data_IF_338827037913
#
_entry.id   IF_338827037913
#
_cell.length_a   1.000
_cell.length_b   1.000
_cell.length_c   1.000
_cell.angle_alpha   90.00
_cell.angle_beta   90.00
_cell.angle_gamma   90.00
#
_symmetry.space_group_name_H-M   'P 1'
#
loop_
_entity.id
_entity.type
_entity.pdbx_description
1 polymer ?
#
# COMPACT_ATOMS: atom_id res chain seq x y z
N UNK A 1 -42.63 11.97 17.01
CA UNK A 1 -42.14 11.42 15.73
C UNK A 1 -42.54 11.88 14.85
N UNK A 2 -42.72 12.96 13.70
CA UNK A 2 -43.73 12.59 12.43
C UNK A 2 -43.18 11.33 11.53
N UNK A 3 -44.01 10.96 10.66
CA UNK A 3 -43.53 10.29 9.89
C UNK A 3 -42.53 9.94 8.88
N UNK A 4 -42.12 11.35 8.37
CA UNK A 4 -40.83 11.53 7.95
C UNK A 4 -39.70 11.16 9.13
N UNK A 5 -39.29 11.78 10.08
CA UNK A 5 -38.75 11.13 11.48
C UNK A 5 -38.41 9.33 11.05
N UNK A 6 -39.66 9.54 11.35
CA UNK A 6 -39.90 7.54 11.60
C UNK A 6 -39.13 6.61 10.08
N UNK A 7 -39.24 7.16 8.53
CA UNK A 7 -38.53 7.17 7.79
C UNK A 7 -37.14 7.52 7.67
N UNK A 8 -36.71 8.57 7.68
CA UNK A 8 -35.24 9.22 7.91
C UNK A 8 -34.71 8.01 8.54
N UNK A 9 -35.27 7.82 10.20
CA UNK A 9 -34.33 7.15 11.15
C UNK A 9 -34.18 5.36 10.50
N UNK A 10 -35.50 4.90 9.86
CA UNK A 10 -35.74 3.33 9.31
C UNK A 10 -34.43 3.79 8.44
N UNK A 11 -34.28 4.17 7.37
CA UNK A 11 -33.00 4.52 5.93
C UNK A 11 -31.57 4.24 6.09
N UNK A 12 -31.91 5.71 7.11
CA UNK A 12 -29.99 5.95 7.87
C UNK A 12 -29.28 5.05 8.43
N UNK A 13 -30.17 3.78 9.29
CA UNK A 13 -29.80 3.18 10.29
C UNK A 13 -29.16 1.69 9.21
N UNK A 14 -29.62 1.45 8.15
CA UNK A 14 -28.73 0.54 6.93
C UNK A 14 -27.77 1.18 6.57
N UNK A 15 -26.99 1.94 6.60
CA UNK A 15 -25.80 2.41 6.19
C UNK A 15 -25.03 2.76 7.10
N UNK A 16 -23.32 2.94 6.55
CA UNK A 16 -22.45 3.04 7.23
C UNK A 16 -22.74 4.44 8.27
N UNK A 17 -22.30 4.16 9.65
CA UNK A 17 -21.83 5.31 11.00
C UNK A 17 -21.33 6.72 10.00
N UNK A 18 -20.29 6.19 9.13
CA UNK A 18 -19.60 7.53 8.61
C UNK A 18 -20.78 8.33 7.43
N UNK A 19 -21.26 7.55 7.05
CA UNK A 19 -22.93 8.20 6.10
C UNK A 19 -24.16 8.82 7.01
N UNK A 20 -24.35 8.15 8.43
CA UNK A 20 -25.14 8.94 8.64
C UNK A 20 -25.59 9.92 9.03
N UNK A 21 -24.26 11.04 9.56
CA UNK A 21 -24.62 12.36 9.85
C UNK A 21 -25.05 13.23 8.49
N UNK A 22 -24.05 12.49 7.26
CA UNK A 22 -24.08 13.22 5.99
C UNK A 22 -26.02 12.79 5.24
N UNK A 23 -25.84 11.71 5.52
CA UNK A 23 -27.93 11.43 4.79
C UNK A 23 -28.74 12.07 6.06
N UNK A 24 -28.35 12.25 7.13
CA UNK A 24 -29.47 13.11 8.20
C UNK A 24 -29.18 14.48 7.71
N UNK A 25 -28.23 15.09 7.13
CA UNK A 25 -28.42 16.29 6.47
C UNK A 25 -28.88 16.41 5.35
N UNK A 26 -28.69 15.54 4.48
CA UNK A 26 -29.56 15.60 3.48
C UNK A 26 -31.26 15.16 3.50
N UNK A 27 -31.60 14.84 4.68
CA UNK A 27 -33.08 14.41 4.30
C UNK A 27 -33.65 15.67 5.45
N UNK A 28 -33.15 16.32 6.45
CA UNK A 28 -33.21 17.31 7.15
C UNK A 28 -33.78 18.94 5.84
N UNK A 29 -32.63 18.68 4.98
CA UNK A 29 -32.76 19.72 3.97
C UNK A 29 -33.89 19.13 2.90
N UNK A 30 -34.29 18.10 2.80
CA UNK A 30 -35.17 17.63 1.39
C UNK A 30 -36.48 18.27 2.26
N UNK A 31 -36.80 18.01 3.75
CA UNK A 31 -38.17 17.92 4.90
C UNK A 31 -38.40 19.58 4.30
N UNK A 32 -37.17 20.19 4.70
CA UNK A 32 -37.03 22.12 4.75
C UNK A 32 -37.05 22.26 3.27
N UNK A 33 -36.89 21.76 2.35
CA UNK A 33 -37.30 22.01 0.85
C UNK A 33 -38.81 21.47 0.08
N UNK A 34 -39.43 21.40 1.44
CA UNK A 34 -41.15 20.49 1.03
C UNK A 34 -41.13 19.04 0.40
N UNK A 35 -39.95 18.40 1.11
CA UNK A 35 -40.46 16.59 0.74
C UNK A 35 -41.43 15.87 1.80
N UNK A 36 -41.74 14.70 1.48
CA UNK A 36 -42.63 14.42 2.69
C UNK A 36 -42.56 12.86 2.22
N UNK A 37 -43.35 12.26 3.04
CA UNK A 37 -43.33 10.59 3.33
C UNK A 37 -44.11 10.35 1.59
N UNK A 38 -44.90 10.99 1.10
CA UNK A 38 -45.59 10.67 -0.29
C UNK A 38 -44.72 10.64 -1.28
N UNK A 39 -43.63 11.26 -1.29
CA UNK A 39 -42.36 11.36 -2.72
C UNK A 39 -41.46 9.83 -2.20
N UNK A 40 -41.46 8.69 -2.95
CA UNK A 40 -40.85 8.08 -2.48
C UNK A 40 -38.82 8.17 -3.02
N UNK A 41 -38.36 8.29 -1.71
CA UNK A 41 -36.79 8.04 -2.06
C UNK A 41 -36.19 6.89 -2.23
N UNK A 42 -35.23 6.57 -3.02
CA UNK A 42 -34.84 5.35 -2.94
C UNK A 42 -32.95 5.86 -3.01
N UNK A 43 -32.29 5.38 -1.84
CA UNK A 43 -31.34 5.50 -1.23
C UNK A 43 -30.60 3.77 -1.80
N UNK A 44 -29.29 3.55 -2.12
CA UNK A 44 -28.80 2.16 -2.24
C UNK A 44 -27.09 2.88 -2.64
N UNK A 45 -26.34 1.60 -1.49
CA UNK A 45 -24.96 1.51 -2.20
C UNK A 45 -25.20 0.58 -2.51
N UNK A 46 -24.03 0.77 -4.08
CA UNK A 46 -23.39 -0.84 -4.64
C UNK A 46 -22.33 0.11 -5.26
N UNK A 47 -21.39 -1.46 -5.38
CA UNK A 47 -19.91 -1.70 -5.60
C UNK A 47 -18.98 -0.01 -5.11
N UNK A 48 -19.24 0.20 -3.48
CA UNK A 48 -19.10 1.30 -3.22
C UNK A 48 -19.33 3.09 -3.91
N UNK A 49 -20.33 3.00 -4.62
CA UNK A 49 -21.09 4.09 -5.56
C UNK A 49 -22.64 4.54 -4.62
N UNK A 50 -22.71 5.33 -3.99
CA UNK A 50 -23.64 5.99 -2.83
C UNK A 50 -24.48 6.19 -4.12
N UNK A 51 -25.93 5.94 -4.13
CA UNK A 51 -26.95 6.40 -5.33
C UNK A 51 -28.61 6.37 -4.32
N UNK A 52 -29.09 7.84 -5.01
CA UNK A 52 -29.80 8.14 -4.19
C UNK A 52 -30.90 8.89 -5.57
N UNK A 53 -32.29 8.75 -5.80
CA UNK A 53 -33.21 8.78 -6.88
C UNK A 53 -34.37 9.51 -5.82
N UNK A 54 -34.90 10.32 -6.93
CA UNK A 54 -36.08 11.29 -5.92
C UNK A 54 -36.70 11.13 -7.39
N UNK A 55 -37.65 10.32 -7.47
CA UNK A 55 -38.49 10.67 -9.05
C UNK A 55 -39.43 11.53 -8.26
N UNK A 56 -39.73 12.29 -9.81
CA UNK A 56 -40.37 13.34 -10.28
C UNK A 56 -40.75 14.77 -9.49
N UNK A 57 -39.23 15.16 -8.74
CA UNK A 57 -38.72 16.67 -8.76
C UNK A 57 -37.26 17.05 -8.66
N UNK A 58 -37.14 17.90 -9.47
CA UNK A 58 -35.71 18.19 -9.84
C UNK A 58 -35.14 19.02 -8.90
N UNK A 59 -35.84 19.60 -7.96
CA UNK A 59 -35.48 20.38 -6.78
C UNK A 59 -34.86 19.73 -5.77
N UNK A 60 -35.47 18.43 -5.46
CA UNK A 60 -35.05 17.62 -4.73
C UNK A 60 -34.13 16.64 -5.07
N UNK A 61 -34.03 16.25 -5.84
CA UNK A 61 -32.96 15.43 -6.90
C UNK A 61 -31.75 16.43 -6.38
N UNK A 62 -31.52 17.87 -7.25
CA UNK A 62 -30.39 18.52 -6.82
C UNK A 62 -30.08 18.60 -5.25
N UNK A 63 -30.56 18.72 -4.90
CA UNK A 63 -30.03 18.20 -2.94
C UNK A 63 -29.73 16.97 -2.89
N UNK A 64 -30.53 15.79 -3.23
CA UNK A 64 -29.68 14.59 -3.06
C UNK A 64 -28.15 14.50 -3.98
N UNK A 65 -28.42 14.62 -4.94
CA UNK A 65 -26.98 14.59 -5.62
C UNK A 65 -26.07 15.85 -5.27
N UNK A 66 -26.26 16.33 -4.56
CA UNK A 66 -25.06 16.96 -3.62
C UNK A 66 -24.35 16.20 -2.54
N UNK A 67 -25.39 15.51 -2.18
CA UNK A 67 -25.21 14.39 -1.01
C UNK A 67 -24.42 13.54 -1.34
N UNK A 68 -25.15 12.94 -2.44
CA UNK A 68 -24.38 11.92 -2.93
C UNK A 68 -23.02 12.12 -3.67
N UNK A 69 -22.61 13.56 -3.95
CA UNK A 69 -21.36 13.52 -4.72
C UNK A 69 -20.60 13.69 -3.39
N UNK A 70 -20.91 14.45 -2.11
CA UNK A 70 -20.10 14.43 -0.84
C UNK A 70 -19.99 12.79 0.15
N UNK A 71 -21.08 12.28 0.11
CA UNK A 71 -20.77 10.51 0.45
C UNK A 71 -19.98 9.89 -0.38
N UNK A 72 -20.10 9.68 -1.78
CA UNK A 72 -19.25 8.87 -2.66
C UNK A 72 -17.43 9.72 -2.47
N UNK A 73 -17.50 11.38 -2.06
CA UNK A 73 -16.27 11.50 -1.77
C UNK A 73 -15.43 11.40 -0.90
N UNK A 74 -15.97 10.21 -0.11
CA UNK A 74 -15.43 10.07 1.33
C UNK A 74 -15.50 8.48 1.17
N UNK A 75 -14.33 8.48 2.61
CA UNK A 75 -13.90 6.61 2.87
C UNK A 75 -15.41 6.28 3.77
N UNK A 76 -15.80 5.04 3.32
CA UNK A 76 -16.93 4.67 4.27
C UNK A 76 -16.15 4.35 5.58
N UNK A 77 -14.77 3.56 6.00
CA UNK A 77 -14.19 3.35 7.05
C UNK A 77 -13.76 4.57 7.92
N UNK A 78 -13.34 5.20 7.56
CA UNK A 78 -13.19 7.25 8.43
C UNK A 78 -13.47 8.02 7.77
N UNK A 79 -14.34 7.92 7.01
CA UNK A 79 -14.63 9.41 6.86
C UNK A 79 -13.86 10.45 5.89
N UNK A 80 -12.78 10.36 5.63
CA UNK A 80 -11.67 11.18 5.61
C UNK A 80 -11.86 10.86 3.46
N UNK A 81 -11.31 12.38 3.26
CA UNK A 81 -11.90 12.80 1.44
C UNK A 81 -10.64 12.50 0.69
N UNK A 82 -10.46 11.10 0.64
CA UNK A 82 -9.58 10.47 -0.34
C UNK A 82 -10.60 9.48 -1.01
N UNK A 83 -9.46 9.88 -2.68
CA UNK A 83 -10.12 8.80 -3.60
C UNK A 83 -10.39 7.49 -3.11
N UNK A 84 -11.60 6.62 -3.06
CA UNK A 84 -11.36 5.51 -2.87
C UNK A 84 -10.74 4.47 -3.74
N UNK A 85 -10.04 3.45 -3.38
CA UNK A 85 -9.88 2.59 -4.09
C UNK A 85 -10.43 1.91 -4.47
N UNK A 86 -10.33 1.43 -5.47
CA UNK A 86 -11.13 -0.27 -6.24
C UNK A 86 -10.44 -1.34 -6.46
N UNK A 87 -10.72 -2.21 -5.36
CA UNK A 87 -10.27 -3.58 -5.32
C UNK A 87 -10.95 -4.37 -6.25
N UNK A 88 -11.00 -4.89 -7.52
CA UNK A 88 -11.71 -6.43 -7.46
C UNK A 88 -10.63 -7.15 -7.03
N UNK A 89 -11.13 -7.70 -6.31
CA UNK A 89 -10.59 -9.11 -5.20
C UNK A 89 -10.71 -10.17 -6.19
N UNK A 90 -9.82 -10.77 -6.95
CA UNK A 90 -10.43 -11.70 -8.09
C UNK A 90 -10.44 -13.20 -7.80
N UNK A 91 -11.14 -13.02 -6.32
CA UNK A 91 -12.03 -14.40 -5.50
C UNK A 91 -13.24 -14.10 -4.80
N UNK A 92 -13.72 -13.09 -4.84
CA UNK A 92 -15.03 -12.44 -4.44
C UNK A 92 -15.55 -11.50 -4.68
N UNK A 93 -16.96 -11.56 -4.70
CA UNK A 93 -18.33 -10.26 -5.78
C UNK A 93 -18.43 -9.16 -4.83
N UNK A 94 -17.47 -9.08 -4.41
CA UNK A 94 -17.21 -7.96 -3.33
C UNK A 94 -16.10 -6.84 -3.82
N UNK A 95 -16.37 -5.68 -4.20
CA UNK A 95 -15.41 -4.60 -4.65
C UNK A 95 -15.25 -4.04 -3.51
N UNK A 96 -14.14 -3.53 -2.50
CA UNK A 96 -14.02 -2.89 -1.45
C UNK A 96 -13.63 -1.41 -1.92
N UNK A 97 -14.88 -0.76 -0.92
CA UNK A 97 -14.52 0.24 -1.33
C UNK A 97 -13.45 1.73 0.01
N UNK A 98 -12.44 1.79 0.03
CA UNK A 98 -11.69 2.24 1.17
C UNK A 98 -10.71 3.36 0.57
N UNK A 99 -10.15 4.48 1.78
CA UNK A 99 -9.06 4.87 1.28
C UNK A 99 -7.89 4.01 1.37
N UNK A 100 -6.84 4.65 0.66
CA UNK A 100 -5.09 4.00 0.71
C UNK A 100 -5.14 4.08 2.28
N UNK A 101 -5.23 4.77 3.37
CA UNK A 101 -4.82 4.58 4.63
C UNK A 101 -5.70 3.11 5.70
N UNK A 102 -6.98 3.11 4.89
CA UNK A 102 -7.94 1.79 5.38
C UNK A 102 -7.40 0.65 5.14
N UNK A 103 -7.26 0.90 3.48
CA UNK A 103 -6.57 -0.24 2.82
C UNK A 103 -5.20 -1.08 3.46
N UNK A 104 -4.27 0.46 3.40
CA UNK A 104 -3.08 0.03 4.35
C UNK A 104 -3.09 -1.08 5.63
N UNK A 105 -3.75 -0.27 6.51
CA UNK A 105 -4.31 -0.90 7.84
C UNK A 105 -4.61 -2.60 7.43
N UNK A 106 -5.69 -2.70 6.85
CA UNK A 106 -6.63 -3.91 6.31
C UNK A 106 -5.51 -4.85 5.89
N UNK A 107 -4.54 -4.26 4.88
CA UNK A 107 -4.11 -4.80 4.45
C UNK A 107 -2.50 -5.28 4.94
N UNK A 108 -2.30 -4.80 5.68
CA UNK A 108 -1.07 -5.25 6.60
C UNK A 108 -1.13 -6.51 7.62
N UNK A 109 -2.35 -7.00 7.84
CA UNK A 109 -2.38 -8.53 8.37
C UNK A 109 -1.86 -9.54 7.79
N UNK A 110 -2.09 -9.55 6.60
CA UNK A 110 -2.05 -10.57 5.55
C UNK A 110 -0.20 -9.93 4.39
N UNK A 111 0.37 -8.69 4.81
CA UNK A 111 1.71 -9.24 5.11
C UNK A 111 2.60 -9.82 5.14
N UNK A 112 3.70 -10.71 4.79
CA UNK A 112 4.13 -12.03 5.28
C UNK A 112 5.24 -11.64 6.46
N UNK A 113 5.60 -10.60 6.20
CA UNK A 113 6.99 -10.00 6.95
C UNK A 113 5.81 -8.49 8.13
N UNK A 114 6.21 -8.39 8.94
CA UNK A 114 5.98 -7.34 10.31
C UNK A 114 6.50 -7.32 11.23
N UNK A 115 6.28 -6.61 12.30
CA UNK A 115 6.27 -6.17 13.31
C UNK A 115 7.66 -6.38 13.69
N UNK A 116 8.70 -6.22 12.82
CA UNK A 116 10.07 -5.94 12.87
C UNK A 116 11.05 -4.83 14.12
N UNK A 117 11.39 -5.66 14.84
CA UNK A 117 12.21 -5.17 15.98
C UNK A 117 13.18 -5.66 16.70
N UNK A 118 14.18 -5.51 17.72
CA UNK A 118 15.25 -6.13 17.95
C UNK A 118 15.09 -7.47 19.08
N UNK A 119 14.15 -7.54 19.19
CA UNK A 119 13.64 -9.01 19.70
C UNK A 119 13.00 -9.98 18.54
N UNK A 120 12.92 -9.68 17.80
CA UNK A 120 11.91 -10.29 17.02
C UNK A 120 11.18 -10.25 15.72
N UNK A 121 10.77 -11.06 15.15
CA UNK A 121 9.62 -10.60 13.72
C UNK A 121 8.36 -11.02 13.61
N UNK A 122 7.41 -10.85 12.86
CA UNK A 122 6.11 -11.42 12.82
C UNK A 122 6.36 -12.16 11.36
N UNK A 123 6.07 -13.44 10.86
CA UNK A 123 5.76 -13.88 9.81
C UNK A 123 4.47 -14.81 9.64
N UNK A 124 3.50 -14.17 8.59
CA UNK A 124 2.63 -14.98 7.70
C UNK A 124 3.09 -16.75 7.43
N UNK A 125 2.49 -17.48 8.15
CA UNK A 125 3.18 -19.12 7.81
C UNK A 125 2.19 -19.51 7.69
N UNK A 126 1.86 -20.12 6.09
CA UNK A 126 1.38 -21.61 5.10
C UNK A 126 1.88 -22.48 5.70
N UNK A 127 0.86 -23.24 6.60
CA UNK A 127 1.55 -24.70 6.89
C UNK A 127 -0.06 -25.72 6.80
N UNK A 128 -0.23 -26.55 6.16
CA UNK A 128 -0.97 -27.27 5.22
C UNK A 128 -2.36 -26.69 5.47
N UNK A 129 -2.40 -25.80 4.33
CA UNK A 129 -3.57 -24.50 3.91
C UNK A 129 -4.38 -24.18 5.47
N UNK A 130 -3.28 -23.94 6.47
CA UNK A 130 -3.65 -22.80 7.57
C UNK A 130 -2.82 -21.55 7.49
N UNK A 131 -3.46 -20.57 7.22
CA UNK A 131 -2.42 -19.21 6.89
C UNK A 131 -2.47 -18.56 8.65
N UNK A 132 -1.36 -18.89 9.48
CA UNK A 132 -1.13 -18.50 10.64
C UNK A 132 -0.20 -17.73 10.96
N UNK A 133 -0.44 -16.22 11.84
CA UNK A 133 0.93 -15.46 11.94
C UNK A 133 1.68 -16.22 13.12
N UNK A 134 2.71 -15.99 12.90
CA UNK A 134 3.41 -16.39 14.21
C UNK A 134 4.77 -15.23 14.48
N UNK A 135 4.84 -15.74 15.87
CA UNK A 135 5.68 -14.30 16.26
C UNK A 135 7.16 -15.21 16.62
N UNK A 136 8.06 -14.71 15.84
CA UNK A 136 9.40 -15.08 15.85
C UNK A 136 10.61 -14.28 16.84
N UNK A 137 11.07 -14.98 17.66
CA UNK A 137 12.01 -14.24 18.29
C UNK A 137 13.39 -14.63 18.08
N UNK A 138 14.23 -14.12 17.97
CA UNK A 138 15.34 -13.79 17.67
C UNK A 138 16.16 -14.87 18.27
N UNK A 139 16.58 -14.69 20.01
CA UNK A 139 16.98 -15.74 20.28
C UNK A 139 16.97 -17.03 21.01
N UNK A 140 15.20 -16.72 21.15
CA UNK A 140 15.12 -18.07 21.24
C UNK A 140 13.98 -18.59 19.78
N UNK A 141 14.23 -18.86 18.62
CA UNK A 141 13.46 -19.64 17.80
C UNK A 141 15.04 -19.57 16.17
N UNK A 142 15.71 -19.09 16.41
CA UNK A 142 16.51 -18.47 15.25
C UNK A 142 17.95 -19.12 15.94
N UNK A 143 18.23 -20.38 14.98
CA UNK A 143 19.16 -21.10 15.75
C UNK A 143 20.84 -19.94 14.46
N UNK A 144 20.40 -19.96 13.04
CA UNK A 144 21.29 -19.29 12.46
C UNK A 144 20.44 -18.90 11.16
N UNK A 145 21.55 -17.71 10.60
CA UNK A 145 20.80 -17.07 9.28
C UNK A 145 21.88 -17.14 7.88
N UNK A 146 21.56 -17.37 6.76
CA UNK A 146 22.16 -17.07 5.50
C UNK A 146 21.75 -16.29 4.72
N UNK A 147 22.55 -15.71 3.44
CA UNK A 147 22.46 -14.79 3.05
C UNK A 147 22.41 -16.33 1.28
N UNK A 148 21.59 -16.20 0.13
CA UNK A 148 21.15 -16.70 -0.47
C UNK A 148 21.08 -16.40 -2.03
N UNK A 149 21.92 -16.55 -3.19
CA UNK A 149 21.50 -16.18 -4.25
C UNK A 149 22.55 -14.53 -3.88
N UNK A 150 23.69 -14.94 -3.54
CA UNK A 150 24.35 -13.68 -3.39
C UNK A 150 25.35 -13.12 -5.33
N UNK A 151 24.97 -14.23 -6.06
CA UNK A 151 25.66 -14.29 -7.03
C UNK A 151 25.64 -12.62 -7.79
N UNK A 152 24.95 -11.56 -7.47
CA UNK A 152 24.56 -10.28 -7.92
C UNK A 152 24.82 -9.18 -6.89
N UNK A 153 24.80 -9.54 -5.90
CA UNK A 153 25.06 -8.78 -4.65
C UNK A 153 26.93 -7.75 -4.82
N UNK A 154 27.55 -8.58 -5.06
CA UNK A 154 29.19 -8.42 -5.47
C UNK A 154 29.04 -7.76 -6.70
N UNK A 155 28.72 -8.21 -7.75
CA UNK A 155 28.38 -8.22 -8.60
C UNK A 155 27.55 -7.23 -9.73
N UNK A 156 27.66 -6.47 -9.58
CA UNK A 156 27.20 -5.34 -10.73
C UNK A 156 25.43 -5.12 -11.38
N UNK A 157 25.01 -6.21 -10.77
CA UNK A 157 23.29 -6.35 -11.94
C UNK A 157 22.40 -6.02 -10.59
N UNK A 158 21.73 -7.11 -9.83
CA UNK A 158 20.79 -6.67 -9.09
C UNK A 158 21.74 -7.21 -7.07
N UNK A 159 20.67 -6.29 -7.05
CA UNK A 159 20.30 -7.14 -5.23
C UNK A 159 19.07 -8.22 -5.58
N UNK A 160 19.88 -9.42 -5.41
CA UNK A 160 18.74 -10.40 -5.90
C UNK A 160 19.26 -11.67 -4.22
N UNK A 161 18.98 -11.18 -3.36
CA UNK A 161 19.29 -11.73 -1.91
C UNK A 161 18.11 -12.53 -1.60
N UNK A 162 18.14 -13.44 -1.18
CA UNK A 162 17.51 -13.96 -0.72
C UNK A 162 17.96 -14.64 0.91
N UNK A 163 17.31 -14.35 1.93
CA UNK A 163 16.98 -14.47 3.29
C UNK A 163 16.73 -15.97 3.68
N UNK A 164 17.33 -16.52 4.40
CA UNK A 164 17.27 -18.10 4.73
C UNK A 164 17.71 -17.87 6.55
N UNK A 165 16.45 -18.48 7.19
CA UNK A 165 16.94 -18.08 8.20
C UNK A 165 16.40 -20.05 8.89
N UNK A 166 17.39 -20.30 9.63
CA UNK A 166 17.14 -21.42 10.36
C UNK A 166 16.82 -21.59 11.65
N UNK A 167 15.72 -22.29 12.02
CA UNK A 167 15.17 -22.55 13.12
C UNK A 167 15.68 -23.39 13.84
N UNK A 168 15.35 -23.01 15.61
CA UNK A 168 16.21 -24.45 16.26
C UNK A 168 15.29 -25.53 16.25
N UNK A 169 13.89 -25.65 15.61
CA UNK A 169 13.48 -26.90 15.63
C UNK A 169 13.89 -27.67 14.18
N UNK A 170 14.71 -26.93 13.13
CA UNK A 170 15.69 -27.33 11.86
C UNK A 170 14.52 -26.94 11.05
N UNK A 171 13.22 -26.26 10.63
CA UNK A 171 13.07 -25.58 10.05
C UNK A 171 13.39 -24.55 9.33
N UNK A 172 13.21 -24.19 7.95
CA UNK A 172 13.88 -22.92 7.20
C UNK A 172 12.13 -21.79 6.98
N UNK A 173 12.53 -20.71 7.09
CA UNK A 173 11.77 -20.18 6.58
C UNK A 173 12.96 -18.92 5.35
N UNK A 174 12.28 -18.68 4.18
CA UNK A 174 12.87 -18.26 2.97
C UNK A 174 12.21 -16.72 2.79
N UNK A 175 13.06 -15.37 2.71
CA UNK A 175 12.37 -14.37 2.04
C UNK A 175 12.93 -13.86 0.84
N UNK A 176 12.77 -12.77 -0.05
CA UNK A 176 13.65 -12.37 -1.04
C UNK A 176 12.58 -11.09 -0.96
N UNK A 177 13.26 -10.33 -1.78
CA UNK A 177 12.62 -8.43 -2.19
C UNK A 177 11.11 -8.60 -2.24
N UNK A 178 10.84 -9.96 -2.67
CA UNK A 178 9.02 -9.36 -3.48
C UNK A 178 8.17 -9.16 -2.18
N UNK A 179 8.50 -9.75 -0.93
CA UNK A 179 7.78 -9.30 0.07
C UNK A 179 7.96 -7.91 1.02
N UNK A 180 6.84 -7.57 1.45
CA UNK A 180 6.72 -5.96 1.85
C UNK A 180 7.58 -6.34 3.48
N UNK A 181 8.35 -5.26 3.69
CA UNK A 181 9.03 -5.00 5.09
C UNK A 181 10.60 -5.97 4.64
N UNK A 182 10.70 -7.10 3.67
CA UNK A 182 11.87 -7.50 3.43
C UNK A 182 13.36 -6.74 3.95
N UNK A 183 13.57 -5.41 3.02
CA UNK A 183 14.64 -4.53 3.12
C UNK A 183 14.33 -3.99 4.73
N UNK A 184 13.31 -4.29 4.93
CA UNK A 184 12.98 -3.63 7.11
C UNK A 184 13.74 -4.98 7.87
N UNK A 185 13.09 -6.04 7.48
CA UNK A 185 13.94 -7.14 8.17
C UNK A 185 15.20 -7.33 8.39
N UNK A 186 15.88 -7.24 6.30
CA UNK A 186 17.33 -7.88 6.55
C UNK A 186 18.18 -6.73 6.96
N UNK A 187 17.52 -5.23 7.43
CA UNK A 187 18.67 -4.24 8.19
C UNK A 187 18.88 -4.56 9.91
N UNK A 188 17.60 -4.95 9.95
CA UNK A 188 16.89 -5.75 11.64
C UNK A 188 17.89 -6.77 12.22
N UNK A 189 18.45 -7.57 11.33
CA UNK A 189 18.88 -8.76 11.32
C UNK A 189 20.20 -9.21 12.41
N UNK A 190 20.31 -9.45 13.95
CA UNK A 190 20.98 -9.86 14.31
C UNK A 190 22.13 -10.45 13.73
N UNK A 191 23.71 -9.29 14.05
CA UNK A 191 24.73 -9.95 13.66
C UNK A 191 25.34 -11.15 13.81
N UNK A 192 25.14 -11.70 15.34
CA UNK A 192 25.39 -13.08 15.47
C UNK A 192 24.53 -14.11 15.36
N UNK A 193 23.37 -13.88 14.28
CA UNK A 193 22.46 -15.40 13.96
C UNK A 193 23.45 -15.60 12.48
N UNK A 194 24.19 -14.61 12.01
CA UNK A 194 24.96 -14.40 10.33
C UNK A 194 26.03 -15.57 10.68
N UNK A 195 26.46 -16.90 9.74
CA UNK A 195 26.91 -17.82 9.55
C UNK A 195 28.09 -17.42 9.13
N UNK A 196 28.35 -16.74 7.75
CA UNK A 196 29.42 -17.06 7.13
C UNK A 196 29.55 -14.61 7.11
N UNK A 197 30.97 -14.35 7.46
CA UNK A 197 30.96 -12.61 7.92
C UNK A 197 31.01 -12.32 6.33
N UNK A 198 30.68 -12.52 5.33
CA UNK A 198 30.32 -12.71 4.04
C UNK A 198 29.16 -11.84 4.10
N UNK A 199 27.98 -12.75 4.79
CA UNK A 199 26.83 -12.17 4.59
C UNK A 199 26.46 -11.42 5.56
N UNK A 200 27.54 -10.85 6.70
CA UNK A 200 27.54 -9.36 7.61
C UNK A 200 27.74 -8.58 6.51
N UNK A 201 28.70 -8.60 6.15
CA UNK A 201 29.74 -7.52 5.15
C UNK A 201 28.84 -7.34 4.06
N UNK A 202 27.83 -8.24 3.41
CA UNK A 202 26.91 -7.86 2.30
C UNK A 202 25.81 -7.13 2.87
N UNK A 203 24.87 -7.38 3.82
CA UNK A 203 24.38 -6.20 4.35
C UNK A 203 24.66 -4.91 4.53
N UNK A 204 25.94 -4.77 5.41
CA UNK A 204 26.51 -3.32 5.34
C UNK A 204 26.31 -2.69 4.36
N UNK A 205 27.27 -3.56 3.23
CA UNK A 205 28.21 -2.60 1.76
C UNK A 205 26.78 -2.23 1.20
N UNK A 206 25.27 -3.21 1.04
CA UNK A 206 24.05 -2.76 0.93
C UNK A 206 23.38 -1.56 1.10
N UNK A 207 23.45 -1.64 2.54
CA UNK A 207 23.01 -0.03 2.86
C UNK A 207 23.72 1.40 3.23
N UNK A 208 24.94 0.75 3.56
CA UNK A 208 26.24 1.72 3.00
C UNK A 208 26.34 2.31 1.51
N UNK A 209 25.76 1.95 0.69
CA UNK A 209 25.86 2.75 -0.61
C UNK A 209 24.36 2.47 -1.14
N UNK A 210 23.49 2.64 -0.80
CA UNK A 210 22.12 3.36 -0.79
C UNK A 210 22.19 5.03 -1.19
N UNK A 211 21.56 5.76 -2.09
CA UNK A 211 21.68 6.75 -2.43
C UNK A 211 19.99 7.30 -2.28
N UNK A 212 19.60 8.16 -2.50
CA UNK A 212 18.44 9.27 -2.92
C UNK A 212 18.31 8.85 -4.03
N UNK A 213 16.93 8.59 -4.62
CA UNK A 213 16.45 7.58 -6.19
C UNK A 213 15.97 9.35 -6.64
N UNK A 214 16.78 9.53 -7.46
CA UNK A 214 16.00 10.84 -8.85
C UNK A 214 14.50 10.81 -9.11
N UNK A 215 13.63 9.18 -8.91
CA UNK A 215 12.36 9.14 -9.20
C UNK A 215 11.73 9.34 -8.36
N UNK A 216 12.01 8.35 -7.72
CA UNK A 216 11.01 8.32 -6.31
C UNK A 216 11.37 8.55 -4.93
N UNK A 217 12.18 9.74 -5.29
CA UNK A 217 12.75 10.52 -3.79
C UNK A 217 13.20 9.42 -2.69
N UNK A 218 12.86 8.29 -2.83
CA UNK A 218 13.86 7.52 -1.48
C UNK A 218 14.71 7.34 -1.73
N UNK A 219 16.33 7.18 0.00
CA UNK A 219 17.26 6.66 -0.45
C UNK A 219 17.12 5.43 -0.83
N UNK A 220 17.07 4.63 -1.74
CA UNK A 220 16.74 3.48 -2.24
C UNK A 220 17.62 3.51 -3.53
N UNK A 221 18.66 4.07 -3.87
CA UNK A 221 19.20 3.68 -5.12
C UNK A 221 20.46 2.86 -4.49
N UNK A 222 20.80 1.83 -5.23
CA UNK A 222 21.46 0.54 -5.05
C UNK A 222 22.26 0.19 -6.21
N UNK A 223 23.89 0.34 -6.60
CA UNK A 223 24.27 0.46 -7.88
C UNK A 223 23.47 1.03 -9.24
N UNK A 224 23.10 1.93 -9.32
CA UNK A 224 22.01 3.10 -9.81
C UNK A 224 20.57 2.05 -10.41
N UNK A 225 20.36 1.43 -9.52
CA UNK A 225 18.98 0.74 -9.60
C UNK A 225 18.24 0.92 -8.05
N UNK A 226 16.82 1.85 -8.57
CA UNK A 226 16.51 1.80 -7.25
C UNK A 226 15.67 0.50 -6.82
N UNK A 227 15.56 0.24 -5.19
CA UNK A 227 15.29 -0.91 -4.25
C UNK A 227 13.98 -0.94 -4.37
N UNK A 228 12.69 0.67 -4.48
CA UNK A 228 11.26 0.88 -4.41
C UNK A 228 10.97 0.69 -5.94
N UNK A 229 11.22 1.53 -6.67
CA UNK A 229 10.82 2.17 -8.25
C UNK A 229 11.58 1.24 -9.11
N UNK A 230 12.42 0.50 -8.80
CA UNK A 230 12.77 -0.28 -9.86
C UNK A 230 13.49 0.15 -10.66
N UNK A 231 13.56 1.42 -10.81
CA UNK A 231 14.27 2.01 -11.84
C UNK A 231 15.74 1.96 -12.00
N UNK A 232 16.06 1.52 -13.41
CA UNK A 232 17.80 1.33 -13.77
C UNK A 232 18.38 2.67 -14.25
N UNK A 233 18.82 3.40 -13.31
CA UNK A 233 19.33 4.82 -14.14
C UNK A 233 20.80 4.81 -14.81
N UNK A 234 21.49 3.36 -15.06
CA UNK A 234 22.52 3.12 -15.95
C UNK A 234 21.90 2.81 -16.97
N UNK A 235 20.61 2.13 -17.38
CA UNK A 235 20.46 2.22 -19.10
C UNK A 235 19.20 3.32 -19.02
N UNK A 236 19.27 4.30 -18.53
CA UNK A 236 18.54 5.34 -18.62
C UNK A 236 19.84 5.81 -19.31
N UNK A 237 21.30 6.17 -18.61
CA UNK A 237 21.93 6.91 -18.71
C UNK A 237 23.29 7.32 -19.45
N UNK A 238 23.17 5.59 -19.47
CA UNK A 238 24.46 5.50 -20.18
C UNK A 238 24.38 4.57 -21.60
N UNK A 239 23.22 3.37 -22.01
CA UNK A 239 23.41 2.58 -22.80
C UNK A 239 22.78 3.49 -24.22
N UNK A 240 23.50 3.65 -25.18
CA UNK A 240 23.24 4.18 -26.85
C UNK A 240 21.29 3.80 -26.98
N UNK A 241 21.44 2.22 -26.81
CA UNK A 241 20.21 2.17 -27.88
C UNK A 241 19.03 2.37 -26.74
N UNK A 242 18.74 2.36 -25.69
CA UNK A 242 18.22 3.21 -24.51
C UNK A 242 17.84 4.49 -24.37
N UNK A 243 19.14 4.68 -24.51
CA UNK A 243 19.60 6.93 -24.44
C UNK A 243 18.58 7.08 -26.00
N UNK A 244 18.90 6.55 -27.04
CA UNK A 244 18.64 6.45 -28.48
C UNK A 244 16.85 7.06 -28.37
N UNK A 245 15.88 6.07 -27.42
CA UNK A 245 14.63 6.16 -27.47
C UNK A 245 13.58 7.56 -26.78
N UNK A 246 14.78 7.70 -25.56
CA UNK A 246 14.30 8.74 -24.97
C UNK A 246 15.03 10.01 -24.79
N UNK A 247 16.35 9.61 -25.98
CA UNK A 247 16.80 11.05 -26.46
C UNK A 247 16.27 11.84 -27.72
N UNK A 248 15.35 10.76 -28.54
CA UNK A 248 14.86 11.43 -29.42
C UNK A 248 13.07 12.20 -29.20
N UNK A 249 12.96 12.31 -28.04
CA UNK A 249 11.97 12.93 -27.31
C UNK A 249 13.11 14.13 -26.51
N UNK A 250 13.50 14.00 -25.60
CA UNK A 250 14.45 14.49 -25.00
C UNK A 250 15.89 15.16 -24.54
N UNK A 251 16.05 15.70 -25.11
CA UNK A 251 17.45 16.66 -25.12
C UNK A 251 18.67 17.08 -24.27
N UNK A 252 17.90 16.34 -22.74
CA UNK A 252 18.09 16.69 -21.30
C UNK A 252 17.90 15.46 -20.51
N UNK A 253 19.10 15.14 -19.85
CA UNK A 253 19.00 13.84 -18.66
C UNK A 253 17.95 14.57 -17.80
N UNK A 254 17.95 16.00 -17.40
CA UNK A 254 16.53 16.29 -16.66
C UNK A 254 15.41 16.11 -16.72
N UNK A 255 15.31 16.44 -18.18
CA UNK A 255 13.97 16.28 -18.81
C UNK A 255 13.67 14.34 -18.83
N UNK A 256 14.23 13.77 -18.98
CA UNK A 256 14.18 12.27 -19.15
C UNK A 256 13.21 12.04 -17.02
N UNK A 257 14.21 12.66 -16.37
CA UNK A 257 14.04 12.34 -14.94
C UNK A 257 12.64 12.60 -15.01
N UNK A 258 12.01 14.18 -15.21
CA UNK A 258 11.02 14.00 -15.17
C UNK A 258 9.83 13.59 -15.33
N UNK A 259 10.32 13.23 -16.75
CA UNK A 259 9.28 12.41 -17.45
C UNK A 259 9.04 10.70 -16.40
N UNK A 260 10.27 10.13 -16.25
CA UNK A 260 10.23 9.49 -15.63
C UNK A 260 9.13 9.36 -13.99
N UNK A 261 9.37 10.50 -13.48
CA UNK A 261 8.98 10.88 -12.15
C UNK A 261 7.47 10.79 -12.42
N UNK A 262 6.91 11.66 -13.76
CA UNK A 262 5.38 11.96 -14.07
C UNK A 262 4.90 10.16 -14.04
N UNK A 263 5.55 9.30 -14.61
CA UNK A 263 5.19 7.99 -15.23
C UNK A 263 5.04 6.86 -13.99
N UNK A 264 5.92 7.40 -13.32
CA UNK A 264 6.16 6.81 -11.93
C UNK A 264 4.84 7.27 -11.33
N UNK A 265 4.60 8.67 -10.76
CA UNK A 265 3.31 8.84 -10.39
C UNK A 265 2.15 8.02 -10.69
N UNK A 266 2.39 7.71 -12.00
CA UNK A 266 0.79 7.76 -12.52
C UNK A 266 0.82 5.76 -12.22
N UNK A 267 2.19 4.66 -12.13
CA UNK A 267 2.31 3.74 -11.99
C UNK A 267 2.06 3.30 -10.77
N UNK A 268 2.05 4.63 -9.38
CA UNK A 268 1.74 4.69 -7.90
C UNK A 268 0.25 4.43 -7.19
N UNK A 269 -0.53 5.78 -8.41
CA UNK A 269 -1.61 5.88 -8.60
C UNK A 269 -2.43 4.61 -8.96
N UNK A 270 -2.01 3.70 -9.11
CA UNK A 270 -2.86 2.44 -9.79
C UNK A 270 -2.08 1.16 -8.83
N UNK A 271 -1.36 0.97 -8.57
CA UNK A 271 0.16 -0.33 -8.00
C UNK A 271 -0.32 -0.20 -6.37
N UNK A 272 -1.15 -0.23 -5.70
CA UNK A 272 -1.08 -0.10 -4.26
C UNK A 272 -0.20 -0.62 -3.68
N UNK A 273 0.30 -1.92 -4.20
CA UNK A 273 1.75 -2.47 -2.83
C UNK A 273 2.90 -1.65 -3.24
N UNK A 274 3.42 -0.85 -4.57
CA UNK A 274 3.73 0.04 -4.73
C UNK A 274 3.91 1.19 -4.21
N UNK A 275 2.61 1.64 -3.98
CA UNK A 275 2.25 2.76 -2.99
C UNK A 275 2.33 3.16 -1.83
N UNK A 276 1.68 1.37 -1.08
CA UNK A 276 2.43 0.77 0.16
C UNK A 276 4.06 0.81 0.52
N UNK A 277 4.86 0.54 -0.63
CA UNK A 277 6.24 0.56 -0.19
C UNK A 277 6.91 2.09 -0.29
N UNK A 278 6.09 2.92 -0.88
CA UNK A 278 6.52 4.14 -1.27
C UNK A 278 6.29 4.74 0.34
N UNK A 279 4.81 4.88 0.87
CA UNK A 279 4.83 5.84 1.53
C UNK A 279 4.13 5.05 2.93
N UNK A 280 4.89 3.81 3.39
CA UNK A 280 4.54 3.41 4.51
C UNK A 280 5.94 2.53 4.82
N UNK A 281 6.48 2.03 3.88
CA UNK A 281 7.65 0.83 4.06
C UNK A 281 8.71 1.71 4.38
N UNK A 282 9.25 1.74 5.62
CA UNK A 282 9.92 2.39 6.77
C UNK A 282 11.60 1.62 6.29
N UNK A 283 11.97 0.50 5.29
CA UNK A 283 13.13 0.13 5.10
C UNK A 283 14.05 1.18 4.10
N UNK A 284 13.32 1.99 3.57
CA UNK A 284 13.67 3.33 2.87
C UNK A 284 13.79 4.56 3.46
N UNK A 285 13.55 5.14 5.11
CA UNK A 285 13.78 6.62 5.51
C UNK A 285 14.79 6.88 5.85
N UNK A 286 15.30 7.74 5.82
CA UNK A 286 16.25 8.82 5.91
C UNK A 286 17.00 8.47 7.50
N UNK A 287 17.04 7.04 8.41
CA UNK A 287 17.73 6.70 9.47
C UNK A 287 18.89 6.94 9.62
N UNK A 288 19.66 7.91 10.56
CA UNK A 288 20.79 8.22 11.19
C UNK A 288 21.25 6.85 11.99
N UNK A 289 22.18 6.09 11.51
CA UNK A 289 23.08 4.93 11.31
C UNK A 289 22.46 3.56 11.85
N UNK A 290 23.05 2.37 11.41
CA UNK A 290 22.94 1.31 11.38
C UNK A 290 22.96 0.64 12.75
N UNK A 291 22.14 -0.17 13.54
CA UNK A 291 22.48 -0.50 15.17
C UNK A 291 22.90 -1.81 15.18
#
# INVERSE_FOLDING_TARGET
MNAETKYVTSVIKDFDVVYQNTLKEMFDELIENGWTTDVKIYCKEKYGVFICEINSNQKLQNIADTYVGIINSICPNCGEKEKPLFEDDTSSEWIDYTCFDCWSVRTEKYFTISNISKSGFNCLQINDNVTERKDFNWSKDVKRIKLTNKSSAYFDKEIDVELEIELLNNKFLFFNKSYIHFYKLLKNVPRIYFIEEDDVSCVEYIFSNISDCPICKKIALYKNKCLVCHTNLELLLKWPSTRHDSWKWYNKVDEIIVNKRETFSKLIDNDLILKYRLHRDESFEKSSAFI
#
